data_IF_867852573904
#
_entry.id   IF_867852573904
#
_cell.length_a   1.000
_cell.length_b   1.000
_cell.length_c   1.000
_cell.angle_alpha   90.00
_cell.angle_beta   90.00
_cell.angle_gamma   90.00
#
_symmetry.space_group_name_H-M   'P 1'
#
loop_
_entity.id
_entity.type
_entity.pdbx_description
1 polymer ?
#
# COMPACT_ATOMS: atom_id res chain seq x y z
N UNK A 1 21.76 -40.62 57.62
CA UNK A 1 23.11 -40.51 56.86
C UNK A 1 22.12 -40.97 55.59
N UNK A 2 21.74 -39.98 54.73
CA UNK A 2 20.99 -39.97 53.42
C UNK A 2 22.23 -40.97 52.49
N UNK A 3 21.56 -42.00 52.04
CA UNK A 3 22.52 -42.09 50.51
C UNK A 3 22.27 -42.00 49.33
N UNK A 4 23.07 -40.89 48.81
CA UNK A 4 23.32 -40.50 47.39
C UNK A 4 23.15 -41.56 46.18
N UNK A 5 21.84 -41.25 45.62
CA UNK A 5 21.36 -41.91 44.45
C UNK A 5 22.36 -41.86 43.34
N UNK A 6 23.63 -42.81 42.81
CA UNK A 6 23.88 -42.71 41.76
C UNK A 6 23.40 -42.81 40.49
N UNK A 7 23.10 -41.47 39.45
CA UNK A 7 22.43 -42.02 38.07
C UNK A 7 23.59 -42.72 37.22
N UNK A 8 22.86 -43.88 36.88
CA UNK A 8 23.85 -44.76 35.70
C UNK A 8 23.79 -43.82 34.72
N UNK A 9 24.95 -44.58 33.85
CA UNK A 9 25.38 -43.95 32.81
C UNK A 9 24.42 -44.08 31.34
N UNK A 10 23.42 -45.00 31.45
CA UNK A 10 22.39 -45.06 30.46
C UNK A 10 21.30 -44.25 30.47
N UNK A 11 20.61 -44.27 32.08
CA UNK A 11 20.20 -42.79 32.45
C UNK A 11 20.26 -41.44 31.88
N UNK A 12 21.93 -41.21 31.99
CA UNK A 12 22.60 -39.91 31.38
C UNK A 12 22.40 -39.96 30.08
N UNK A 13 22.76 -40.96 29.29
CA UNK A 13 22.58 -41.05 27.50
C UNK A 13 20.70 -41.12 27.51
N UNK A 14 19.51 -41.34 28.08
CA UNK A 14 18.55 -41.33 27.39
C UNK A 14 18.13 -39.70 28.04
N UNK A 15 18.37 -39.04 28.78
CA UNK A 15 18.41 -37.92 29.16
C UNK A 15 19.05 -36.87 28.45
N UNK A 16 20.25 -37.02 27.46
CA UNK A 16 20.34 -36.31 26.58
C UNK A 16 19.97 -36.56 25.36
N UNK A 17 19.52 -37.61 25.50
CA UNK A 17 18.51 -37.91 23.69
C UNK A 17 17.42 -37.18 24.17
N UNK A 18 17.02 -37.40 25.16
CA UNK A 18 15.45 -36.66 25.14
C UNK A 18 15.67 -35.00 25.19
N UNK A 19 16.70 -34.59 25.57
CA UNK A 19 17.12 -33.18 25.55
C UNK A 19 17.64 -32.45 23.99
N UNK A 20 17.89 -33.59 23.37
CA UNK A 20 18.43 -32.88 21.93
C UNK A 20 17.52 -33.10 20.92
N UNK A 21 16.55 -34.58 21.12
CA UNK A 21 14.77 -34.15 20.82
C UNK A 21 14.54 -33.01 21.37
N UNK A 22 14.29 -32.29 21.78
CA UNK A 22 13.50 -31.57 22.47
C UNK A 22 14.32 -29.91 22.13
N UNK A 23 15.29 -29.94 22.23
CA UNK A 23 16.26 -28.66 21.82
C UNK A 23 16.01 -28.56 20.43
N UNK A 24 16.23 -29.28 19.28
CA UNK A 24 16.59 -29.50 18.12
C UNK A 24 15.72 -30.14 17.01
N UNK A 25 13.97 -29.71 17.31
CA UNK A 25 13.00 -30.68 16.81
C UNK A 25 12.93 -30.71 15.24
N UNK A 26 14.18 -30.02 14.53
CA UNK A 26 14.81 -29.88 13.35
C UNK A 26 15.90 -30.70 12.89
N UNK A 27 16.64 -31.23 13.95
CA UNK A 27 17.29 -32.11 13.63
C UNK A 27 16.66 -33.52 13.40
N UNK A 28 15.96 -33.97 14.29
CA UNK A 28 15.04 -34.77 14.19
C UNK A 28 14.66 -35.50 12.86
N UNK A 29 13.76 -33.87 12.01
CA UNK A 29 13.41 -34.17 10.92
C UNK A 29 14.64 -34.05 9.85
N UNK A 30 15.42 -33.83 9.69
CA UNK A 30 16.51 -33.81 9.42
C UNK A 30 16.89 -35.20 9.30
N UNK A 31 17.12 -35.93 10.11
CA UNK A 31 17.70 -37.31 10.31
C UNK A 31 16.70 -38.56 10.13
N UNK A 32 15.49 -38.20 10.24
CA UNK A 32 14.10 -39.06 9.99
C UNK A 32 13.87 -39.18 7.95
N UNK A 33 13.88 -37.98 7.45
CA UNK A 33 13.83 -37.72 6.55
C UNK A 33 15.16 -37.99 5.07
N UNK A 34 16.15 -37.88 5.39
CA UNK A 34 17.27 -37.68 5.10
C UNK A 34 17.50 -39.02 4.15
N UNK A 35 16.99 -40.50 4.86
CA UNK A 35 17.02 -41.62 3.83
C UNK A 35 15.34 -41.30 2.51
N UNK A 36 15.05 -40.73 3.16
CA UNK A 36 13.95 -40.95 2.45
C UNK A 36 13.87 -39.71 0.85
N UNK A 37 14.70 -38.98 1.20
CA UNK A 37 15.36 -37.55 0.26
C UNK A 37 16.32 -37.95 -1.07
N UNK A 38 16.96 -39.31 -0.12
CA UNK A 38 17.86 -40.20 -1.15
C UNK A 38 17.18 -41.27 -2.06
N UNK A 39 15.87 -41.92 -1.83
CA UNK A 39 15.41 -42.42 -2.45
C UNK A 39 14.41 -42.06 -3.14
N UNK A 40 13.46 -40.82 -2.63
CA UNK A 40 12.69 -39.88 -3.33
C UNK A 40 13.54 -38.95 -4.22
N UNK A 41 15.15 -38.87 -4.22
CA UNK A 41 15.72 -37.45 -4.73
C UNK A 41 15.95 -37.03 -6.05
N UNK A 42 14.67 -37.27 -6.73
CA UNK A 42 14.62 -37.03 -8.25
C UNK A 42 13.07 -36.74 -8.32
N UNK A 43 12.52 -35.36 -7.85
CA UNK A 43 11.33 -34.52 -7.86
C UNK A 43 12.33 -33.55 -8.95
N UNK A 44 11.13 -33.72 -10.14
CA UNK A 44 11.89 -32.91 -11.50
C UNK A 44 11.83 -31.52 -10.84
N UNK A 45 13.15 -30.86 -11.05
CA UNK A 45 13.34 -29.41 -10.58
C UNK A 45 12.57 -28.71 -11.39
N UNK A 46 11.40 -28.43 -10.97
CA UNK A 46 10.59 -27.27 -11.74
C UNK A 46 11.52 -26.21 -11.28
N UNK A 47 11.91 -26.05 -13.03
CA UNK A 47 11.95 -24.83 -13.00
C UNK A 47 11.00 -23.84 -13.65
N UNK A 48 10.12 -23.98 -12.34
CA UNK A 48 8.94 -22.96 -12.20
C UNK A 48 9.69 -22.43 -12.91
N UNK A 49 8.98 -21.37 -13.62
CA UNK A 49 8.97 -20.00 -14.07
C UNK A 49 8.55 -19.53 -12.62
N UNK A 50 8.89 -19.22 -11.56
CA UNK A 50 8.28 -18.27 -10.30
C UNK A 50 7.98 -17.13 -10.96
N UNK A 51 6.74 -16.65 -11.45
CA UNK A 51 6.63 -15.68 -11.85
C UNK A 51 6.43 -14.94 -9.78
N UNK A 52 7.49 -14.48 -9.64
CA UNK A 52 7.58 -13.86 -8.08
C UNK A 52 6.80 -12.47 -8.11
N UNK A 53 5.81 -12.44 -7.30
CA UNK A 53 5.81 -11.39 -6.94
C UNK A 53 6.43 -10.55 -6.30
N UNK A 54 6.53 -9.33 -7.19
CA UNK A 54 7.23 -8.59 -7.83
C UNK A 54 7.19 -7.24 -6.73
N UNK A 55 7.57 -6.40 -5.63
CA UNK A 55 7.35 -5.12 -5.48
C UNK A 55 8.49 -3.84 -5.97
N UNK A 56 7.16 -2.82 -6.26
CA UNK A 56 8.38 -1.30 -7.09
C UNK A 56 7.41 -0.57 -6.14
N UNK A 57 8.54 0.37 -5.49
CA UNK A 57 8.07 1.65 -4.85
C UNK A 57 8.72 2.97 -5.46
N UNK A 58 7.93 3.90 -5.99
CA UNK A 58 8.29 4.93 -6.63
C UNK A 58 7.71 6.20 -5.83
N UNK A 59 8.45 7.59 -5.90
CA UNK A 59 8.01 9.01 -5.31
C UNK A 59 8.42 9.61 -6.68
N UNK A 60 6.51 10.24 -6.64
CA UNK A 60 6.78 11.34 -7.71
C UNK A 60 6.12 12.63 -7.18
N UNK A 61 6.05 13.80 -7.82
CA UNK A 61 5.61 14.88 -7.41
C UNK A 61 4.47 15.61 -8.41
N UNK A 62 3.34 15.76 -8.19
CA UNK A 62 2.46 16.55 -8.67
C UNK A 62 3.00 17.98 -9.14
N UNK A 63 2.25 18.02 -10.29
CA UNK A 63 2.11 20.00 -10.59
C UNK A 63 1.81 20.90 -9.60
N UNK A 64 2.50 21.77 -9.59
CA UNK A 64 1.34 22.27 -8.03
C UNK A 64 0.36 22.96 -8.66
N UNK A 65 -0.40 22.84 -7.93
CA UNK A 65 -1.84 23.35 -8.40
C UNK A 65 -2.93 24.35 -7.04
N UNK A 66 -3.61 25.24 -7.46
CA UNK A 66 -4.32 25.33 -6.56
C UNK A 66 -5.82 24.68 -6.37
N UNK A 67 -6.65 25.24 -5.39
CA UNK A 67 -8.14 24.73 -5.44
C UNK A 67 -8.56 24.08 -6.26
N UNK A 68 -8.85 22.86 -6.18
CA UNK A 68 -9.84 22.04 -7.54
C UNK A 68 -9.57 20.65 -7.67
N UNK A 69 -10.47 20.34 -8.53
CA UNK A 69 -10.33 18.60 -9.00
C UNK A 69 -9.61 18.27 -10.25
N UNK A 70 -8.99 18.12 -10.26
CA UNK A 70 -8.24 17.66 -11.69
C UNK A 70 -8.02 16.06 -11.48
N UNK A 71 -7.55 15.57 -12.97
CA UNK A 71 -7.52 14.39 -13.93
C UNK A 71 -6.03 14.29 -13.88
N UNK A 72 -5.89 13.39 -12.74
CA UNK A 72 -4.06 13.07 -13.39
C UNK A 72 -3.77 11.47 -13.52
N UNK A 73 -4.68 10.94 -14.01
CA UNK A 73 -4.08 9.28 -14.66
C UNK A 73 -3.07 9.50 -15.74
N UNK A 74 -2.72 10.28 -17.01
CA UNK A 74 -1.72 10.78 -17.60
C UNK A 74 -0.28 11.19 -16.91
N UNK A 75 -0.50 11.91 -16.16
CA UNK A 75 0.60 12.18 -15.08
C UNK A 75 0.95 11.42 -14.63
N UNK A 76 0.25 10.19 -13.52
CA UNK A 76 0.70 9.02 -13.13
C UNK A 76 1.33 7.41 -14.13
N UNK A 77 0.56 7.41 -15.04
CA UNK A 77 1.00 6.94 -16.24
C UNK A 77 2.06 7.22 -16.49
N UNK A 78 2.81 8.14 -16.89
CA UNK A 78 3.69 8.85 -17.15
C UNK A 78 4.86 8.80 -16.07
N UNK A 79 4.17 8.89 -15.02
CA UNK A 79 5.35 8.53 -13.94
C UNK A 79 6.05 7.16 -13.64
N UNK A 80 4.73 5.85 -14.02
CA UNK A 80 5.24 5.13 -13.35
C UNK A 80 4.89 3.67 -14.92
N UNK A 81 6.16 4.25 -15.50
CA UNK A 81 6.00 3.36 -17.05
C UNK A 81 6.56 1.87 -16.72
N UNK A 82 6.86 1.74 -15.18
CA UNK A 82 7.49 -0.12 -14.76
C UNK A 82 5.78 -0.42 -14.83
N UNK A 83 4.55 0.26 -14.62
CA UNK A 83 3.35 -0.81 -14.34
C UNK A 83 3.13 -1.86 -15.99
N UNK A 84 3.96 -1.56 -17.28
CA UNK A 84 3.57 -2.15 -18.93
C UNK A 84 4.49 -3.70 -18.36
N UNK A 85 5.04 -3.22 -17.23
CA UNK A 85 6.19 -5.00 -17.18
C UNK A 85 5.42 -6.07 -15.94
N UNK A 86 3.92 -5.64 -15.49
CA UNK A 86 3.05 -6.40 -14.64
C UNK A 86 2.00 -6.99 -15.52
N UNK A 87 2.10 -8.48 -15.27
CA UNK A 87 1.26 -9.08 -15.81
C UNK A 87 -0.50 -8.76 -15.16
N UNK A 88 -0.71 -8.64 -13.89
CA UNK A 88 -1.30 -8.75 -12.71
C UNK A 88 -0.55 -7.64 -11.41
N UNK A 89 -1.38 -7.46 -10.70
CA UNK A 89 -0.81 -6.31 -9.61
C UNK A 89 -2.06 -5.23 -9.20
N UNK A 90 -1.50 -4.52 -8.31
CA UNK A 90 -2.33 -3.81 -7.21
C UNK A 90 -1.36 -2.60 -7.88
N UNK A 91 -1.94 -1.42 -8.20
CA UNK A 91 -1.03 0.09 -7.54
C UNK A 91 -2.11 0.84 -6.54
N UNK A 92 -0.98 0.83 -5.30
CA UNK A 92 -1.37 1.55 -4.35
C UNK A 92 -0.65 3.14 -4.92
N UNK A 93 -1.97 4.48 -4.50
CA UNK A 93 -0.75 5.94 -4.62
C UNK A 93 -1.27 6.09 -3.37
N UNK A 94 -0.56 6.74 -2.64
CA UNK A 94 -0.46 6.74 -1.14
C UNK A 94 0.05 9.11 -1.37
N UNK A 95 -0.54 9.79 -1.29
CA UNK A 95 -0.60 11.11 -1.25
C UNK A 95 0.11 11.67 -0.14
N UNK A 96 1.11 12.35 0.52
CA UNK A 96 1.70 12.24 1.04
C UNK A 96 1.52 13.68 2.17
N UNK A 97 0.18 13.94 2.30
CA UNK A 97 -0.43 15.39 2.82
C UNK A 97 -1.68 14.88 3.25
N UNK A 98 -2.28 16.54 4.05
CA UNK A 98 -3.29 16.11 5.43
C UNK A 98 -4.24 17.07 4.78
N UNK A 99 -4.19 17.20 3.58
CA UNK A 99 -4.74 18.63 3.15
C UNK A 99 -4.94 18.85 1.82
N UNK A 100 -5.04 17.53 1.10
CA UNK A 100 -5.73 17.18 0.10
C UNK A 100 -5.30 15.78 -0.23
N UNK A 101 -6.29 15.14 -1.28
CA UNK A 101 -6.35 13.81 -1.11
C UNK A 101 -6.91 13.05 -2.74
N UNK A 102 -7.10 11.71 -2.88
CA UNK A 102 -6.52 11.04 -4.06
C UNK A 102 -7.98 10.53 -4.34
N UNK A 103 -8.57 10.18 -5.40
CA UNK A 103 -9.92 9.50 -5.61
C UNK A 103 -9.87 8.74 -6.85
N UNK A 104 -11.23 8.19 -7.12
CA UNK A 104 -11.45 7.35 -8.79
C UNK A 104 -12.81 7.66 -8.69
N UNK A 105 -13.03 8.90 -9.66
CA UNK A 105 -13.90 9.36 -10.45
C UNK A 105 -13.74 9.45 -11.68
N UNK A 106 -15.48 10.26 -12.66
CA UNK A 106 -15.49 10.24 -13.88
C UNK A 106 -14.38 10.83 -14.81
N UNK A 107 -13.83 10.38 -15.48
CA UNK A 107 -12.32 11.11 -16.59
C UNK A 107 -12.64 12.04 -18.17
N UNK A 108 -14.52 12.16 -18.04
CA UNK A 108 -14.88 12.38 -19.55
C UNK A 108 -15.49 14.28 -19.01
N UNK A 109 -16.27 14.37 -18.40
CA UNK A 109 -16.81 15.55 -17.83
C UNK A 109 -15.94 16.70 -17.14
N UNK A 110 -15.95 17.77 -17.43
CA UNK A 110 -15.58 18.69 -16.58
C UNK A 110 -15.92 19.40 -15.45
N UNK A 111 -17.69 19.34 -16.09
CA UNK A 111 -18.12 19.62 -14.95
C UNK A 111 -18.92 18.68 -13.64
N UNK A 112 -18.73 17.65 -13.76
CA UNK A 112 -18.54 16.84 -12.50
C UNK A 112 -17.38 17.04 -11.57
N UNK A 113 -15.83 17.57 -12.33
CA UNK A 113 -14.93 18.11 -11.32
C UNK A 113 -15.28 19.72 -10.77
N UNK A 114 -15.66 20.21 -11.44
CA UNK A 114 -16.26 21.45 -11.05
C UNK A 114 -17.44 21.30 -9.76
N UNK A 115 -18.49 20.46 -9.84
CA UNK A 115 -19.59 20.31 -9.30
C UNK A 115 -19.01 19.38 -8.04
N UNK A 116 -18.26 18.12 -7.79
CA UNK A 116 -17.42 18.05 -6.81
C UNK A 116 -16.23 18.69 -5.71
N UNK A 117 -15.89 20.05 -6.22
CA UNK A 117 -15.28 20.64 -5.85
C UNK A 117 -16.63 21.65 -4.91
N UNK A 118 -17.19 22.68 -5.69
CA UNK A 118 -18.62 23.04 -5.33
C UNK A 118 -19.18 22.19 -4.16
N UNK A 119 -19.54 20.93 -4.39
CA UNK A 119 -20.19 19.89 -3.53
C UNK A 119 -19.22 19.76 -2.02
N UNK A 120 -17.48 19.62 -1.86
CA UNK A 120 -16.85 19.66 -0.72
C UNK A 120 -16.95 21.15 -0.34
N UNK A 121 -16.68 21.87 -0.90
CA UNK A 121 -17.12 23.51 -0.21
C UNK A 121 -18.53 23.54 0.47
N UNK A 122 -19.16 23.05 0.29
CA UNK A 122 -20.52 22.89 1.21
C UNK A 122 -20.48 21.99 2.52
N UNK A 123 -19.89 21.22 2.08
CA UNK A 123 -19.25 19.98 3.06
C UNK A 123 -18.83 20.45 4.27
N UNK A 124 -17.77 21.26 3.90
CA UNK A 124 -16.66 21.54 4.37
C UNK A 124 -16.89 23.18 4.30
N UNK A 125 -16.88 23.99 4.41
CA UNK A 125 -17.33 25.36 4.30
C UNK A 125 -16.17 26.37 4.91
N UNK A 126 -15.60 27.27 4.53
CA UNK A 126 -14.91 28.59 5.53
C UNK A 126 -15.19 28.94 6.45
N UNK A 127 -16.34 29.71 6.16
CA UNK A 127 -17.00 30.69 7.17
C UNK A 127 -18.29 30.07 7.74
N UNK A 128 -18.50 30.58 8.09
CA UNK A 128 -20.73 30.17 8.91
C UNK A 128 -20.96 30.99 7.54
N UNK A 129 -22.96 31.27 7.73
CA UNK A 129 -23.90 31.67 6.68
C UNK A 129 -23.58 33.40 7.00
N UNK A 130 -23.24 33.88 8.02
CA UNK A 130 -22.83 35.06 8.22
C UNK A 130 -21.13 35.70 8.02
N UNK A 131 -19.92 35.15 7.56
CA UNK A 131 -18.99 34.89 7.67
C UNK A 131 -18.02 34.86 8.62
N UNK A 132 -18.81 34.29 10.05
CA UNK A 132 -18.14 34.24 11.41
C UNK A 132 -17.31 32.62 10.85
N UNK A 133 -15.81 33.06 12.02
CA UNK A 133 -15.36 31.76 11.39
C UNK A 133 -16.05 30.28 12.25
N UNK A 134 -15.77 29.73 11.51
CA UNK A 134 -16.34 28.23 11.84
C UNK A 134 -15.35 27.07 12.61
N UNK A 135 -14.00 27.08 12.65
CA UNK A 135 -12.96 26.29 12.99
C UNK A 135 -11.91 27.27 13.70
N UNK A 136 -11.86 26.28 14.87
CA UNK A 136 -10.36 26.59 15.90
C UNK A 136 -8.89 26.42 14.63
N UNK A 137 -8.45 25.86 13.93
CA UNK A 137 -7.76 25.53 13.25
C UNK A 137 -7.69 26.30 12.01
N UNK A 138 -6.93 27.92 12.03
CA UNK A 138 -6.75 28.39 10.85
C UNK A 138 -5.78 29.36 10.80
N UNK A 139 -4.85 28.72 11.45
CA UNK A 139 -2.95 28.59 11.70
C UNK A 139 -2.27 29.68 10.27
N UNK A 140 -2.89 28.56 9.04
CA UNK A 140 -2.71 29.16 7.64
C UNK A 140 -3.57 29.35 6.79
N UNK A 141 -4.97 29.85 7.39
CA UNK A 141 -5.56 30.65 6.53
C UNK A 141 -7.39 29.84 6.96
N UNK A 142 -8.03 30.61 6.23
CA UNK A 142 -9.44 30.45 6.47
C UNK A 142 -9.96 28.98 5.74
N UNK A 143 -8.88 28.50 4.87
CA UNK A 143 -8.92 27.30 3.97
C UNK A 143 -8.47 25.96 4.73
N UNK A 144 -7.52 26.20 5.97
CA UNK A 144 -6.50 25.50 6.36
C UNK A 144 -7.62 24.18 6.79
N UNK A 145 -8.44 24.39 8.46
CA UNK A 145 -9.08 23.23 8.69
C UNK A 145 -10.07 22.61 7.64
N UNK A 146 -10.66 23.06 6.84
CA UNK A 146 -11.92 22.86 5.50
C UNK A 146 -11.21 21.67 4.80
N UNK A 147 -10.00 21.81 4.62
CA UNK A 147 -9.02 21.20 3.86
C UNK A 147 -8.45 20.19 4.38
N UNK A 148 -8.36 19.78 5.86
CA UNK A 148 -8.44 18.82 6.41
C UNK A 148 -9.20 17.96 6.23
N UNK A 149 -10.56 18.33 6.87
CA UNK A 149 -11.95 17.72 6.66
C UNK A 149 -12.16 17.47 5.48
N UNK A 150 -11.93 17.68 4.35
CA UNK A 150 -11.98 17.33 3.29
C UNK A 150 -11.10 15.83 2.76
N UNK A 151 -9.80 16.53 3.11
CA UNK A 151 -8.84 15.05 2.87
C UNK A 151 -9.17 13.65 3.90
N UNK A 152 -9.62 14.63 5.19
CA UNK A 152 -9.92 12.99 5.99
C UNK A 152 -11.22 12.32 5.11
N UNK A 153 -12.51 13.03 4.73
CA UNK A 153 -13.62 12.24 3.96
C UNK A 153 -12.92 11.68 2.78
N UNK A 154 -12.15 12.24 2.02
CA UNK A 154 -12.56 11.24 0.52
C UNK A 154 -11.29 10.74 0.78
N UNK A 155 -10.32 10.61 1.54
CA UNK A 155 -8.77 10.11 1.92
C UNK A 155 -7.68 10.24 1.18
N UNK A 156 -6.78 9.83 1.66
CA UNK A 156 -5.31 10.06 0.90
C UNK A 156 -4.67 8.67 0.12
N UNK A 157 -5.80 8.21 -0.01
CA UNK A 157 -4.72 6.98 -1.10
C UNK A 157 -5.78 6.22 -1.83
N UNK A 158 -5.86 5.94 -3.22
CA UNK A 158 -6.43 4.89 -3.82
C UNK A 158 -5.19 3.68 -4.30
N UNK A 159 -6.12 2.18 -4.31
CA UNK A 159 -5.27 1.13 -4.99
C UNK A 159 -6.65 0.99 -6.22
N UNK A 160 -5.40 0.34 -6.95
CA UNK A 160 -5.57 0.40 -8.56
C UNK A 160 -5.64 -1.17 -8.99
N UNK A 161 -5.97 -1.79 -9.30
CA UNK A 161 -5.44 -2.98 -10.01
C UNK A 161 -5.34 -3.03 -11.59
N UNK A 162 -3.82 -3.52 -11.95
CA UNK A 162 -2.90 -3.64 -12.74
C UNK A 162 -3.45 -4.93 -13.38
N UNK A 163 -3.76 -4.64 -14.90
CA UNK A 163 -3.78 -6.18 -15.72
C UNK A 163 -3.24 -5.54 -17.29
N UNK A 164 -2.89 -6.86 -17.57
CA UNK A 164 -1.63 -6.82 -18.63
C UNK A 164 -0.91 -5.22 -19.24
N UNK A 165 -0.20 -5.25 -18.60
CA UNK A 165 0.53 -3.50 -18.21
C UNK A 165 -0.16 -2.43 -18.31
N UNK A 166 -1.13 -2.48 -18.07
CA UNK A 166 -2.06 -1.20 -17.42
C UNK A 166 -3.07 -1.35 -16.71
N UNK A 167 -3.61 -0.08 -16.11
CA UNK A 167 -4.45 0.31 -15.04
C UNK A 167 -5.92 -0.73 -15.41
N UNK A 168 -6.41 -1.20 -14.87
CA UNK A 168 -7.68 -1.93 -14.92
C UNK A 168 -8.81 -1.03 -14.60
N UNK A 169 -9.22 0.29 -14.88
CA UNK A 169 -9.65 0.77 -14.30
C UNK A 169 -11.25 0.78 -15.16
N UNK A 170 -12.68 0.98 -14.84
CA UNK A 170 -13.66 1.52 -15.44
C UNK A 170 -13.46 2.52 -16.68
N UNK A 171 -14.15 2.59 -17.85
CA UNK A 171 -14.21 3.26 -19.26
C UNK A 171 -14.16 5.01 -18.19
N UNK A 172 -15.10 4.79 -17.92
CA UNK A 172 -15.23 6.46 -17.10
C UNK A 172 -14.35 6.76 -15.82
N UNK A 173 -14.02 5.74 -15.21
CA UNK A 173 -12.67 5.54 -14.09
C UNK A 173 -11.74 6.37 -14.94
N UNK A 174 -11.48 7.77 -13.65
CA UNK A 174 -9.74 8.57 -13.19
C UNK A 174 -9.51 8.65 -12.34
N UNK A 175 -7.77 8.51 -12.47
CA UNK A 175 -7.49 9.36 -10.48
C UNK A 175 -7.69 10.92 -10.87
N UNK A 176 -7.89 10.88 -9.51
CA UNK A 176 -8.32 12.20 -9.47
C UNK A 176 -7.68 12.71 -8.41
N UNK A 177 -6.65 13.84 -8.52
CA UNK A 177 -6.21 14.71 -7.45
C UNK A 177 -7.29 16.11 -7.16
N UNK A 178 -7.08 15.71 -5.95
CA UNK A 178 -8.28 16.49 -5.22
C UNK A 178 -7.41 18.03 -4.02
N UNK A 179 -7.23 19.12 -4.98
CA UNK A 179 -6.60 20.40 -3.68
C UNK A 179 -7.70 21.34 -3.42
N UNK A 180 -7.34 21.15 -2.09
CA UNK A 180 -8.30 21.55 -1.21
C UNK A 180 -7.97 23.76 -0.73
N UNK A 181 -6.87 23.73 -1.08
CA UNK A 181 -6.01 24.95 -0.96
C UNK A 181 -6.12 25.70 -1.70
N UNK A 182 -6.13 26.95 -1.59
CA UNK A 182 -6.21 28.02 -2.42
C UNK A 182 -4.98 28.32 -3.01
N UNK A 183 -3.98 28.51 -2.06
CA UNK A 183 -2.65 28.44 -2.26
C UNK A 183 -1.74 27.24 -3.43
N UNK A 184 -0.93 27.69 -4.51
CA UNK A 184 -0.46 26.79 -4.95
C UNK A 184 0.32 25.35 -4.27
N UNK A 185 0.38 24.41 -4.03
CA UNK A 185 1.23 23.09 -3.67
C UNK A 185 1.39 22.38 -4.44
N UNK A 186 2.91 22.08 -3.83
CA UNK A 186 3.58 21.10 -4.68
C UNK A 186 3.52 19.60 -3.78
N UNK A 187 2.78 18.55 -4.59
CA UNK A 187 2.38 17.71 -3.66
C UNK A 187 3.09 16.29 -3.85
N UNK A 188 3.42 15.56 -2.92
CA UNK A 188 4.43 14.70 -3.34
C UNK A 188 3.26 12.91 -3.57
N UNK A 189 3.87 12.12 -4.10
CA UNK A 189 3.13 11.13 -4.05
C UNK A 189 3.80 9.77 -3.90
N UNK A 190 2.95 8.75 -2.81
CA UNK A 190 4.13 7.11 -3.19
C UNK A 190 3.09 6.70 -3.24
N UNK A 191 3.71 5.93 -4.56
CA UNK A 191 3.47 4.78 -5.42
C UNK A 191 3.75 3.37 -4.94
N UNK A 192 3.28 2.73 -4.88
CA UNK A 192 3.21 1.02 -4.90
C UNK A 192 2.41 0.38 -5.41
N UNK A 193 3.89 -0.58 -6.35
CA UNK A 193 3.07 -1.38 -7.24
C UNK A 193 3.34 -2.85 -6.59
N UNK A 194 2.74 -4.02 -6.38
CA UNK A 194 2.57 -5.64 -6.09
C UNK A 194 2.00 -6.30 -7.34
N UNK A 195 2.61 -7.03 -7.47
CA UNK A 195 2.45 -7.70 -8.37
C UNK A 195 3.15 -8.70 -9.39
N UNK A 196 2.59 -10.11 -10.13
CA UNK A 196 3.82 -10.59 -11.57
C UNK A 196 3.91 -9.99 -12.28
N UNK A 197 5.53 -9.85 -12.86
CA UNK A 197 5.68 -9.60 -13.69
C UNK A 197 5.32 -10.39 -14.87
N UNK A 198 5.33 -9.70 -16.05
CA UNK A 198 4.82 -10.48 -17.58
C UNK A 198 6.66 -11.00 -18.07
#
# INVERSE_FOLDING_TARGET
MQSATQISASSTIVICLILLLALFPNLFHLIWSAPLALIFGNYPSETDTFNSMTWTQKQFTLQPKSRGSYLITDQVVQALPEIRNYKVGLLNLFIQHTSCALSLNENFDSDVREDMSDALDRIAPEEGPKGEALYRHDAEGLDDMPAHIKSALVGASVTIPIKDGKLATGTWQGIWYLEFRASKHSRRVMATIQGEKS
#
